data_IF_382519562258
#
_entry.id   IF_382519562258
#
_cell.length_a   1.000
_cell.length_b   1.000
_cell.length_c   1.000
_cell.angle_alpha   90.00
_cell.angle_beta   90.00
_cell.angle_gamma   90.00
#
_symmetry.space_group_name_H-M   'P 1'
#
loop_
_entity.id
_entity.type
_entity.pdbx_description
1 polymer ?
#
# COMPACT_ATOMS: atom_id res chain seq x y z
N UNK A 1 -29.68 17.61 2.07
CA UNK A 1 -29.46 18.81 2.58
C UNK A 1 -28.47 19.01 3.27
N UNK A 2 -27.41 20.51 3.44
CA UNK A 2 -26.69 20.23 4.35
C UNK A 2 -26.79 20.12 5.43
N UNK A 3 -26.15 19.37 6.33
CA UNK A 3 -26.06 19.03 7.87
C UNK A 3 -24.81 20.22 8.51
N UNK A 4 -25.32 20.94 9.74
CA UNK A 4 -24.36 21.75 10.21
C UNK A 4 -23.54 20.36 11.43
N UNK A 5 -22.22 20.23 11.00
CA UNK A 5 -21.64 19.01 11.98
C UNK A 5 -21.40 19.93 13.40
N UNK A 6 -21.32 19.23 14.59
CA UNK A 6 -21.49 19.63 15.85
C UNK A 6 -20.19 18.70 16.59
N UNK A 7 -20.26 17.44 15.69
CA UNK A 7 -19.17 16.32 16.05
C UNK A 7 -18.50 15.36 15.46
N UNK A 8 -17.47 15.22 15.85
CA UNK A 8 -16.93 14.23 14.68
C UNK A 8 -17.67 13.47 13.75
N UNK A 9 -17.34 13.26 12.60
CA UNK A 9 -18.13 12.03 11.47
C UNK A 9 -17.25 10.88 11.75
N UNK A 10 -18.53 10.10 11.83
CA UNK A 10 -18.02 8.27 11.95
C UNK A 10 -16.86 8.04 10.74
N UNK A 11 -16.01 7.36 11.03
CA UNK A 11 -14.91 6.85 10.05
C UNK A 11 -13.68 7.41 10.77
N UNK A 12 -12.50 7.40 9.82
CA UNK A 12 -11.58 7.73 10.24
C UNK A 12 -11.20 9.02 10.04
N UNK A 13 -10.76 10.03 11.35
CA UNK A 13 -10.75 11.39 11.22
C UNK A 13 -9.13 12.27 11.63
N UNK A 14 -8.48 12.42 10.66
CA UNK A 14 -7.43 13.37 11.16
C UNK A 14 -7.34 14.80 11.17
N UNK A 15 -8.73 15.71 11.15
CA UNK A 15 -8.76 17.15 11.50
C UNK A 15 -9.96 17.67 12.46
N UNK A 16 -9.77 18.92 12.41
CA UNK A 16 -11.16 19.20 12.98
C UNK A 16 -12.74 19.07 11.95
N UNK A 17 -13.61 19.08 12.40
CA UNK A 17 -14.85 18.51 11.15
C UNK A 17 -15.26 19.83 10.63
N UNK A 18 -15.91 19.50 9.54
CA UNK A 18 -16.29 20.29 8.43
C UNK A 18 -17.68 21.16 8.77
N UNK A 19 -17.35 22.28 8.66
CA UNK A 19 -18.76 23.06 8.88
C UNK A 19 -19.85 22.73 9.09
N UNK A 20 -20.09 22.31 7.08
CA UNK A 20 -21.22 21.98 6.77
C UNK A 20 -21.16 20.76 6.08
N UNK A 21 -21.78 19.22 5.43
CA UNK A 21 -21.97 18.44 4.86
C UNK A 21 -22.86 18.52 4.14
N UNK A 22 -22.69 17.67 2.88
CA UNK A 22 -23.90 17.29 2.54
C UNK A 22 -23.76 15.87 2.34
N UNK A 23 -24.78 14.93 2.89
CA UNK A 23 -25.12 13.11 2.69
C UNK A 23 -25.94 12.95 1.61
N UNK A 24 -25.74 11.31 1.39
CA UNK A 24 -26.39 10.68 0.41
C UNK A 24 -27.34 9.41 0.77
N UNK A 25 -27.83 10.02 2.45
CA UNK A 25 -27.93 8.85 3.56
C UNK A 25 -28.84 9.62 4.46
N UNK A 26 -29.65 9.05 5.80
CA UNK A 26 -30.66 9.60 5.96
C UNK A 26 -29.95 9.38 7.76
N UNK A 27 -30.30 10.45 8.73
CA UNK A 27 -29.07 11.09 9.44
C UNK A 27 -28.47 10.12 10.45
N UNK A 28 -29.07 8.65 10.90
CA UNK A 28 -28.51 8.06 11.37
C UNK A 28 -27.21 7.05 10.49
N UNK A 29 -27.40 7.23 9.51
CA UNK A 29 -26.37 6.78 8.67
C UNK A 29 -25.12 7.71 8.44
N UNK A 30 -25.15 9.13 8.73
CA UNK A 30 -24.22 10.02 8.42
C UNK A 30 -23.06 9.73 8.71
N UNK A 31 -21.71 9.98 7.71
CA UNK A 31 -20.79 9.79 7.82
C UNK A 31 -19.50 9.88 7.16
N UNK A 32 -18.25 9.97 6.87
CA UNK A 32 -17.23 10.30 6.11
C UNK A 32 -17.65 8.90 4.63
N UNK A 33 -18.36 7.70 5.04
CA UNK A 33 -18.82 6.77 4.11
C UNK A 33 -20.24 7.54 2.88
N UNK A 34 -20.48 8.25 3.46
CA UNK A 34 -22.17 8.88 3.05
C UNK A 34 -21.68 10.33 2.28
N UNK A 35 -21.39 10.87 2.73
CA UNK A 35 -20.50 12.61 2.77
C UNK A 35 -20.24 12.88 1.36
N UNK A 36 -20.86 13.38 0.27
CA UNK A 36 -21.19 13.78 -1.29
C UNK A 36 -20.51 15.18 -1.24
N UNK A 37 -20.02 16.25 -0.79
CA UNK A 37 -19.31 17.15 -0.56
C UNK A 37 -19.51 18.15 0.80
N UNK A 38 -18.34 18.30 0.78
CA UNK A 38 -18.12 19.38 2.52
C UNK A 38 -17.98 20.32 1.87
N UNK A 39 -18.34 21.77 2.90
CA UNK A 39 -18.72 23.03 3.06
C UNK A 39 -18.16 24.05 4.06
N UNK A 40 -16.90 24.37 4.04
CA UNK A 40 -16.04 25.06 4.99
C UNK A 40 -16.58 27.04 5.32
N UNK A 41 -16.99 27.50 6.80
CA UNK A 41 -17.69 28.42 6.30
C UNK A 41 -16.30 29.64 7.22
N UNK A 42 -16.08 30.44 6.60
CA UNK A 42 -14.80 31.64 7.19
C UNK A 42 -15.34 32.73 7.44
N UNK A 43 -15.53 32.86 8.82
CA UNK A 43 -16.25 34.56 9.39
C UNK A 43 -15.27 35.38 9.52
N UNK A 44 -14.02 35.74 8.76
CA UNK A 44 -13.65 36.88 8.43
C UNK A 44 -13.30 37.23 7.96
N UNK A 45 -12.89 38.80 7.50
CA UNK A 45 -12.38 39.42 6.17
C UNK A 45 -10.93 38.94 5.86
N UNK A 46 -9.91 38.48 6.97
CA UNK A 46 -9.08 37.75 6.85
C UNK A 46 -9.56 36.66 6.37
N UNK A 47 -9.46 36.38 5.08
CA UNK A 47 -9.78 35.21 4.41
C UNK A 47 -8.36 34.37 4.47
N UNK A 48 -7.27 33.05 5.58
CA UNK A 48 -6.16 32.58 4.91
C UNK A 48 -6.83 31.30 4.14
N UNK A 49 -6.45 31.85 2.68
CA UNK A 49 -6.54 30.59 1.69
C UNK A 49 -5.76 29.48 2.07
N UNK A 50 -4.43 29.66 2.88
CA UNK A 50 -3.72 28.41 3.52
C UNK A 50 -4.43 27.45 4.29
N UNK A 51 -4.53 28.28 5.33
CA UNK A 51 -5.32 27.35 6.69
C UNK A 51 -6.90 26.28 5.69
N UNK A 52 -7.47 27.48 5.04
CA UNK A 52 -8.67 26.78 4.65
C UNK A 52 -8.72 25.74 3.35
N UNK A 53 -7.50 25.79 2.75
CA UNK A 53 -6.88 24.76 1.85
C UNK A 53 -6.85 23.47 2.50
N UNK A 54 -5.92 23.78 3.57
CA UNK A 54 -4.88 22.44 4.46
C UNK A 54 -6.06 21.49 4.92
N UNK A 55 -7.02 22.18 5.24
CA UNK A 55 -8.19 21.38 6.50
C UNK A 55 -8.98 21.01 5.08
N UNK A 56 -9.40 21.35 4.41
CA UNK A 56 -10.04 20.67 2.42
C UNK A 56 -9.26 19.62 2.00
N UNK A 57 -8.41 19.67 2.01
CA UNK A 57 -7.47 18.54 1.89
C UNK A 57 -6.96 17.54 2.71
N UNK A 58 -7.30 17.44 4.28
CA UNK A 58 -7.60 16.68 5.23
C UNK A 58 -8.82 15.89 4.97
N UNK A 59 -10.30 16.20 5.19
CA UNK A 59 -11.67 16.29 4.59
C UNK A 59 -11.22 15.82 3.28
N UNK A 60 -10.74 15.80 2.10
CA UNK A 60 -10.55 14.90 1.13
C UNK A 60 -10.41 13.36 1.12
N UNK A 61 -8.90 13.27 2.38
CA UNK A 61 -8.61 12.16 2.60
C UNK A 61 -9.31 11.57 3.12
N UNK A 62 -9.73 12.06 4.26
CA UNK A 62 -10.73 11.04 4.98
C UNK A 62 -12.18 10.59 3.87
N UNK A 63 -12.84 11.78 3.11
CA UNK A 63 -13.77 11.25 1.88
C UNK A 63 -13.24 9.86 1.26
N UNK A 64 -11.31 10.08 1.04
CA UNK A 64 -11.04 8.85 -0.02
C UNK A 64 -10.53 7.57 0.80
N UNK A 65 -10.62 7.23 1.70
CA UNK A 65 -10.30 6.90 2.69
C UNK A 65 -11.42 6.15 3.03
N UNK A 66 -12.91 6.41 3.33
CA UNK A 66 -13.85 6.05 3.72
C UNK A 66 -15.02 5.66 2.44
N UNK A 67 -14.33 6.19 0.94
CA UNK A 67 -15.00 5.61 0.02
C UNK A 67 -13.99 5.59 -1.27
N UNK A 68 -14.15 4.88 -1.35
CA UNK A 68 -12.69 3.40 -2.10
C UNK A 68 -12.75 3.54 -3.48
N UNK A 69 -14.11 4.49 -3.76
CA UNK A 69 -15.03 4.30 -5.31
C UNK A 69 -14.98 5.82 -6.01
N UNK A 70 -14.18 6.66 -4.69
CA UNK A 70 -14.03 8.24 -4.99
C UNK A 70 -13.36 9.09 -5.97
N UNK A 71 -13.13 9.58 -7.17
CA UNK A 71 -11.99 9.87 -7.90
C UNK A 71 -12.01 10.96 -7.47
N UNK A 72 -12.75 12.11 -7.33
CA UNK A 72 -12.57 13.48 -6.70
C UNK A 72 -13.38 13.85 -5.88
N UNK A 73 -13.34 14.96 -5.24
CA UNK A 73 -14.31 15.74 -4.52
C UNK A 73 -14.66 16.75 -4.64
N UNK A 74 -15.56 17.50 -4.37
CA UNK A 74 -15.72 18.87 -4.93
C UNK A 74 -16.50 19.54 -3.62
N UNK A 75 -16.06 20.82 -2.80
CA UNK A 75 -16.20 21.29 -1.62
C UNK A 75 -16.51 22.57 -1.83
N UNK A 76 -16.92 23.25 -0.95
CA UNK A 76 -17.57 24.55 -0.86
C UNK A 76 -16.69 25.42 0.01
N UNK A 77 -15.87 26.95 -0.57
CA UNK A 77 -16.29 27.73 0.52
C UNK A 77 -16.75 28.85 0.41
N UNK A 78 -17.66 29.00 2.04
CA UNK A 78 -17.87 30.33 2.41
C UNK A 78 -16.99 31.18 3.03
N UNK A 79 -16.94 32.55 2.41
CA UNK A 79 -15.82 33.68 2.89
C UNK A 79 -16.78 34.62 2.71
N UNK A 80 -17.62 35.14 4.09
CA UNK A 80 -18.54 36.03 4.15
C UNK A 80 -19.53 36.06 3.41
N UNK A 81 -19.60 36.71 2.38
CA UNK A 81 -20.91 36.81 0.93
C UNK A 81 -20.56 36.53 -0.21
N UNK A 82 -19.04 35.46 0.05
CA UNK A 82 -18.50 35.25 -1.31
C UNK A 82 -18.54 33.39 -1.10
N UNK A 83 -18.33 33.10 -1.65
CA UNK A 83 -18.54 31.54 -2.19
C UNK A 83 -17.46 31.37 -3.73
N UNK A 84 -16.71 30.20 -3.35
CA UNK A 84 -16.21 29.21 -4.00
C UNK A 84 -16.36 27.83 -4.64
N UNK A 85 -15.89 27.43 -5.32
CA UNK A 85 -15.55 25.62 -5.37
C UNK A 85 -14.64 25.25 -5.72
N UNK A 86 -14.14 24.02 -4.81
CA UNK A 86 -13.19 23.56 -4.68
C UNK A 86 -12.90 22.19 -4.76
N UNK A 87 -11.87 21.70 -6.50
CA UNK A 87 -11.87 20.28 -6.26
C UNK A 87 -10.76 20.04 -6.15
N UNK A 88 -10.83 18.51 -5.64
CA UNK A 88 -9.89 17.90 -5.08
C UNK A 88 -9.63 16.35 -5.94
N UNK A 89 -8.61 16.49 -6.48
CA UNK A 89 -8.63 14.95 -7.43
C UNK A 89 -6.87 14.25 -6.72
N UNK A 90 -6.70 13.55 -7.33
CA UNK A 90 -5.44 12.61 -7.22
C UNK A 90 -4.14 13.59 -8.18
N UNK A 91 -4.24 14.70 -8.44
CA UNK A 91 -3.39 15.68 -8.39
C UNK A 91 -3.21 17.24 -7.95
N UNK A 92 -3.47 16.90 -7.05
CA UNK A 92 -4.45 17.67 -6.05
C UNK A 92 -5.31 18.60 -6.24
N UNK A 93 -5.36 20.19 -5.82
CA UNK A 93 -6.61 20.75 -6.03
C UNK A 93 -6.54 21.70 -6.90
N UNK A 94 -7.71 22.48 -7.30
CA UNK A 94 -8.42 23.25 -8.48
C UNK A 94 -9.44 23.81 -7.46
N UNK A 95 -9.03 25.35 -8.02
CA UNK A 95 -10.10 25.97 -7.00
C UNK A 95 -10.65 27.38 -8.50
N UNK A 96 -12.32 27.24 -8.21
CA UNK A 96 -12.98 28.46 -8.76
C UNK A 96 -12.30 29.78 -8.27
N UNK A 97 -12.67 31.25 -9.28
CA UNK A 97 -12.78 32.52 -8.32
C UNK A 97 -13.62 32.22 -7.42
N UNK A 98 -13.88 33.53 -6.51
CA UNK A 98 -15.21 33.44 -5.58
C UNK A 98 -16.06 34.16 -6.43
N UNK A 99 -17.23 34.47 -6.04
CA UNK A 99 -17.93 34.76 -6.51
C UNK A 99 -19.03 35.23 -5.79
N UNK A 100 -19.27 36.66 -5.46
CA UNK A 100 -20.18 37.18 -4.79
C UNK A 100 -21.75 36.40 -4.62
N UNK A 101 -22.39 35.73 -3.43
CA UNK A 101 -23.96 35.80 -3.51
C UNK A 101 -24.87 36.67 -4.07
N UNK A 102 -24.88 37.98 -3.50
CA UNK A 102 -25.93 39.08 -3.80
C UNK A 102 -25.88 39.40 -5.10
N UNK A 103 -24.46 39.41 -5.65
CA UNK A 103 -24.76 39.93 -6.50
C UNK A 103 -24.64 38.27 -8.44
N UNK A 104 -24.26 37.53 -7.63
CA UNK A 104 -24.51 36.08 -8.33
C UNK A 104 -25.07 35.12 -7.79
N UNK A 105 -26.46 35.12 -7.18
CA UNK A 105 -27.20 34.05 -6.75
C UNK A 105 -27.46 32.73 -7.22
N UNK A 106 -27.10 32.89 -8.50
CA UNK A 106 -27.73 32.00 -9.92
C UNK A 106 -26.60 30.87 -9.92
N UNK A 107 -25.38 31.27 -9.37
CA UNK A 107 -24.12 30.49 -9.16
C UNK A 107 -24.35 29.53 -7.71
N UNK A 108 -24.27 29.87 -7.01
CA UNK A 108 -24.50 29.01 -5.66
C UNK A 108 -25.95 28.53 -5.92
N UNK A 109 -26.98 28.63 -6.76
CA UNK A 109 -27.97 27.78 -6.40
C UNK A 109 -27.90 26.22 -7.40
N UNK A 110 -26.93 27.02 -8.46
CA UNK A 110 -26.30 25.97 -9.31
C UNK A 110 -25.64 24.66 -8.86
N UNK A 111 -24.23 25.21 -8.07
CA UNK A 111 -23.56 24.85 -7.12
C UNK A 111 -24.00 23.75 -6.52
N UNK A 112 -25.07 24.17 -6.01
CA UNK A 112 -25.59 23.36 -4.64
C UNK A 112 -26.92 22.14 -5.32
N UNK A 113 -27.14 23.07 -6.36
CA UNK A 113 -28.39 21.90 -6.93
C UNK A 113 -27.16 20.39 -7.91
N UNK A 114 -26.35 21.20 -8.43
CA UNK A 114 -25.26 20.10 -9.23
C UNK A 114 -25.01 19.12 -8.21
N UNK A 115 -24.52 19.40 -7.03
CA UNK A 115 -23.57 18.77 -5.92
C UNK A 115 -25.23 17.78 -5.45
N UNK A 116 -26.42 17.95 -5.22
CA UNK A 116 -27.48 17.09 -5.07
C UNK A 116 -27.82 16.30 -5.72
N UNK A 117 -28.04 16.69 -7.12
CA UNK A 117 -28.80 16.53 -8.08
C UNK A 117 -28.58 15.89 -9.32
N UNK A 118 -26.76 16.08 -9.89
CA UNK A 118 -25.73 15.34 -10.67
C UNK A 118 -25.85 14.01 -10.55
N UNK A 119 -25.33 13.41 -11.91
CA UNK A 119 -25.01 12.20 -11.72
C UNK A 119 -23.97 11.37 -10.80
N UNK A 120 -24.25 10.27 -10.34
CA UNK A 120 -22.51 9.66 -9.29
C UNK A 120 -21.11 10.23 -9.84
N UNK A 121 -21.28 9.99 -11.38
CA UNK A 121 -20.24 10.22 -12.27
C UNK A 121 -19.83 11.99 -12.13
N UNK A 122 -20.94 12.60 -12.27
CA UNK A 122 -20.26 14.41 -12.24
C UNK A 122 -19.74 14.86 -10.94
N UNK A 123 -20.54 14.16 -9.65
CA UNK A 123 -20.12 14.37 -8.71
C UNK A 123 -19.03 13.40 -8.16
N UNK A 124 -18.18 13.12 -8.81
CA UNK A 124 -16.76 12.17 -8.36
C UNK A 124 -16.48 10.86 -8.08
N UNK A 125 -17.67 9.88 -7.92
CA UNK A 125 -17.69 8.52 -7.98
C UNK A 125 -17.52 7.97 -9.26
N UNK A 126 -17.10 6.55 -9.21
CA UNK A 126 -16.18 5.77 -10.30
C UNK A 126 -17.67 5.12 -10.31
N UNK A 127 -18.43 4.45 -11.45
CA UNK A 127 -19.57 3.69 -11.92
C UNK A 127 -19.45 2.84 -12.42
N UNK A 128 -18.34 2.53 -12.58
CA UNK A 128 -18.10 1.00 -12.88
C UNK A 128 -18.14 0.21 -11.58
N UNK A 129 -18.03 0.78 -10.17
CA UNK A 129 -18.26 0.07 -9.10
C UNK A 129 -19.42 -0.18 -8.92
N UNK A 130 -20.42 -0.79 -8.43
CA UNK A 130 -22.12 -0.63 -7.83
C UNK A 130 -22.35 -1.40 -6.56
N UNK A 131 -23.23 -1.26 -5.93
CA UNK A 131 -23.64 -1.73 -4.79
C UNK A 131 -24.90 -2.24 -4.89
N UNK A 132 -25.36 -3.46 -4.64
CA UNK A 132 -26.20 -4.19 -5.12
C UNK A 132 -27.04 -3.86 -3.98
N UNK A 133 -28.50 -4.00 -4.27
CA UNK A 133 -29.70 -3.98 -3.12
C UNK A 133 -29.39 -4.93 -1.62
N UNK A 134 -28.09 -5.92 -1.91
CA UNK A 134 -27.90 -6.80 -0.91
C UNK A 134 -26.51 -6.30 -0.15
N UNK A 135 -26.40 -5.38 -0.34
CA UNK A 135 -25.04 -4.67 0.03
C UNK A 135 -23.76 -5.27 -0.42
N UNK A 136 -23.58 -6.39 -1.24
CA UNK A 136 -22.41 -6.89 -2.19
C UNK A 136 -22.12 -5.63 -3.17
N UNK A 137 -20.54 -5.33 -3.07
CA UNK A 137 -20.41 -4.56 -4.21
C UNK A 137 -20.17 -5.33 -5.41
N UNK A 138 -20.03 -4.73 -6.16
CA UNK A 138 -19.19 -5.72 -7.86
C UNK A 138 -18.92 -4.28 -8.30
N UNK A 139 -17.25 -4.93 -8.98
CA UNK A 139 -16.70 -4.20 -10.06
C UNK A 139 -16.72 -4.11 -11.28
N UNK A 140 -16.89 -3.44 -12.32
CA UNK A 140 -16.66 -4.29 -14.10
C UNK A 140 -15.08 -3.65 -14.26
N UNK A 141 -14.66 -4.54 -14.96
CA UNK A 141 -13.07 -4.22 -15.34
C UNK A 141 -13.27 -4.70 -16.54
N UNK A 142 -12.93 -3.99 -17.63
CA UNK A 142 -13.17 -4.61 -19.16
C UNK A 142 -14.54 -5.02 -19.39
N UNK A 143 -14.64 -6.49 -19.95
CA UNK A 143 -16.12 -6.66 -19.73
C UNK A 143 -16.31 -7.87 -18.90
N UNK A 144 -15.52 -7.95 -17.87
CA UNK A 144 -15.55 -8.77 -16.56
C UNK A 144 -16.39 -8.20 -15.48
N UNK A 145 -17.17 -8.68 -14.39
CA UNK A 145 -17.57 -7.94 -13.12
C UNK A 145 -17.44 -9.27 -12.40
N UNK A 146 -16.42 -8.58 -11.08
CA UNK A 146 -16.04 -9.33 -10.06
C UNK A 146 -17.00 -8.88 -8.61
N UNK A 147 -17.17 -9.92 -7.90
CA UNK A 147 -17.66 -9.45 -6.76
C UNK A 147 -16.41 -8.75 -5.86
N UNK A 148 -16.70 -7.45 -4.91
CA UNK A 148 -15.81 -7.14 -4.20
C UNK A 148 -15.78 -7.80 -2.38
N UNK A 149 -15.00 -8.57 -2.55
CA UNK A 149 -15.04 -9.17 -1.06
C UNK A 149 -14.62 -8.79 0.42
N UNK A 150 -13.35 -7.70 0.23
CA UNK A 150 -12.54 -7.16 0.98
C UNK A 150 -11.62 -5.95 0.12
N UNK A 151 -11.46 -4.59 0.64
CA UNK A 151 -10.11 -3.92 0.52
C UNK A 151 -9.37 -4.21 1.50
N UNK A 152 -8.11 -4.51 0.59
CA UNK A 152 -6.75 -4.92 0.98
C UNK A 152 -6.22 -3.79 1.92
N UNK A 153 -6.09 -2.97 1.05
CA UNK A 153 -5.43 -1.62 0.99
C UNK A 153 -5.98 -0.16 0.64
N UNK A 154 -5.70 0.79 1.29
CA UNK A 154 -6.17 2.31 0.52
C UNK A 154 -5.17 2.97 1.00
N UNK A 155 -4.91 4.52 0.10
CA UNK A 155 -3.77 4.87 -0.04
C UNK A 155 -4.63 6.54 -0.59
N UNK A 156 -4.76 6.87 0.89
CA UNK A 156 -6.29 8.43 0.96
C UNK A 156 -5.26 9.50 0.47
N UNK A 157 -4.07 9.39 -0.30
CA UNK A 157 -2.99 10.65 -0.46
C UNK A 157 -4.00 11.48 -1.13
N UNK A 158 -4.26 12.95 -1.42
CA UNK A 158 -4.91 13.65 -2.52
C UNK A 158 -3.63 14.04 -3.48
N UNK A 159 -2.77 13.48 -3.38
CA UNK A 159 -1.97 13.77 -4.62
C UNK A 159 -0.72 12.59 -4.53
N UNK A 160 -0.56 11.79 -5.65
CA UNK A 160 -0.01 10.27 -5.75
C UNK A 160 -0.73 9.37 -6.54
N UNK A 161 -0.63 8.07 -6.17
CA UNK A 161 -0.90 7.09 -7.12
C UNK A 161 -2.46 6.50 -6.40
N UNK A 162 -2.62 7.38 -5.21
CA UNK A 162 -3.89 6.74 -4.83
C UNK A 162 -4.27 5.23 -4.81
N UNK A 163 -3.73 4.98 -4.63
CA UNK A 163 -3.72 3.00 -4.77
C UNK A 163 -4.81 2.55 -3.73
N UNK A 164 -5.66 1.99 -4.67
CA UNK A 164 -6.64 1.09 -3.93
C UNK A 164 -6.25 -0.52 -4.21
N UNK A 165 -6.81 -1.70 -3.11
CA UNK A 165 -6.41 -2.59 -3.61
C UNK A 165 -7.55 -3.57 -3.44
N UNK A 166 -8.33 -4.27 -3.76
CA UNK A 166 -8.99 -5.17 -3.34
C UNK A 166 -8.95 -6.56 -3.79
N UNK A 167 -9.45 -7.37 -2.88
CA UNK A 167 -10.16 -9.09 -2.83
C UNK A 167 -11.38 -9.24 -3.32
N UNK A 168 -10.94 -9.87 -4.82
CA UNK A 168 -12.13 -9.98 -5.00
C UNK A 168 -12.35 -11.53 -5.97
N UNK A 169 -13.72 -11.53 -6.19
CA UNK A 169 -13.80 -13.07 -6.72
C UNK A 169 -14.86 -13.23 -7.66
N UNK A 170 -14.33 -13.68 -8.96
CA UNK A 170 -15.01 -13.96 -10.40
C UNK A 170 -15.80 -15.67 -10.58
N UNK A 171 -16.81 -16.30 -10.43
CA UNK A 171 -16.90 -17.60 -10.56
C UNK A 171 -16.17 -18.38 -10.07
N UNK A 172 -16.31 -18.21 -8.72
CA UNK A 172 -15.42 -18.84 -7.64
C UNK A 172 -13.87 -19.00 -7.45
N UNK A 173 -13.32 -17.90 -8.23
CA UNK A 173 -11.61 -17.51 -8.00
C UNK A 173 -11.44 -16.57 -7.70
N UNK A 174 -10.39 -16.51 -6.46
CA UNK A 174 -9.75 -15.56 -5.89
C UNK A 174 -8.91 -14.60 -6.32
N UNK A 175 -8.95 -13.56 -6.71
CA UNK A 175 -8.26 -12.61 -7.67
C UNK A 175 -7.53 -10.65 -7.17
N UNK A 176 -6.91 -10.36 -7.31
CA UNK A 176 -7.11 -8.69 -6.51
C UNK A 176 -7.29 -8.10 -7.84
N UNK A 177 -7.50 -7.15 -7.82
CA UNK A 177 -7.82 -5.75 -7.93
C UNK A 177 -7.13 -4.31 -7.48
N UNK A 178 -5.88 -4.05 -8.17
CA UNK A 178 -5.72 -2.92 -8.11
C UNK A 178 -5.39 -1.67 -8.85
N UNK A 179 -5.87 -0.77 -7.87
CA UNK A 179 -6.54 0.59 -9.20
C UNK A 179 -5.11 1.89 -8.76
N UNK A 180 -5.10 2.57 -9.63
CA UNK A 180 -3.90 3.54 -9.60
C UNK A 180 -4.41 4.78 -10.29
N UNK A 181 -3.84 5.88 -9.78
CA UNK A 181 -3.81 7.23 -10.50
C UNK A 181 -2.15 7.45 -11.06
N UNK A 182 -1.62 6.70 -12.33
CA UNK A 182 -0.97 7.19 -12.67
C UNK A 182 -0.57 8.61 -13.70
N UNK A 183 1.19 8.98 -13.15
CA UNK A 183 1.30 10.17 -14.24
C UNK A 183 1.34 9.23 -15.98
N UNK A 184 0.31 10.42 -16.70
CA UNK A 184 0.87 10.19 -17.93
C UNK A 184 2.02 9.36 -18.95
N UNK A 185 3.14 10.15 -18.03
CA UNK A 185 4.73 9.35 -18.70
C UNK A 185 4.75 8.62 -18.06
N UNK A 186 4.44 7.76 -16.73
CA UNK A 186 4.58 6.44 -16.14
C UNK A 186 3.60 5.98 -16.34
N UNK A 187 2.84 6.02 -16.38
CA UNK A 187 1.65 4.96 -16.80
C UNK A 187 1.99 3.50 -17.98
N UNK A 188 1.50 2.61 -17.44
CA UNK A 188 2.04 1.14 -17.62
C UNK A 188 3.33 0.49 -17.65
N UNK A 189 3.79 1.21 -16.85
CA UNK A 189 5.46 0.68 -16.18
C UNK A 189 5.12 -0.74 -15.58
N UNK A 190 4.36 -0.38 -13.88
CA UNK A 190 3.97 -1.75 -13.58
C UNK A 190 3.70 -3.05 -14.67
N UNK A 191 2.64 -2.54 -15.03
CA UNK A 191 2.16 -3.65 -16.49
C UNK A 191 3.21 -4.42 -17.13
N UNK A 192 3.79 -3.50 -17.64
CA UNK A 192 4.93 -3.89 -18.49
C UNK A 192 5.96 -4.55 -18.03
N UNK A 193 6.47 -4.66 -17.04
CA UNK A 193 7.64 -5.05 -16.03
C UNK A 193 6.90 -6.78 -15.47
N UNK A 194 5.50 -6.88 -14.80
CA UNK A 194 4.77 -7.95 -14.82
C UNK A 194 4.41 -8.73 -16.24
N UNK A 195 4.00 -8.00 -17.11
CA UNK A 195 4.03 -8.88 -18.54
C UNK A 195 5.64 -9.81 -18.98
N UNK A 196 6.85 -8.46 -18.59
CA UNK A 196 8.15 -9.44 -18.92
C UNK A 196 8.07 -10.77 -17.75
N UNK A 197 7.82 -10.63 -16.81
CA UNK A 197 8.13 -11.38 -15.30
C UNK A 197 7.02 -12.46 -15.71
N UNK A 198 5.81 -12.73 -16.07
CA UNK A 198 4.73 -13.26 -16.65
C UNK A 198 4.85 -14.58 -16.05
N UNK A 199 6.68 -15.64 -16.63
CA UNK A 199 7.01 -16.81 -17.13
C UNK A 199 7.36 -17.28 -15.75
N UNK A 200 7.55 -16.09 -14.57
CA UNK A 200 8.60 -16.43 -13.61
C UNK A 200 7.81 -16.94 -12.21
N UNK A 201 8.02 -18.36 -12.00
CA UNK A 201 7.46 -18.75 -10.90
C UNK A 201 7.68 -18.11 -9.55
N UNK A 202 6.29 -17.81 -8.76
CA UNK A 202 6.30 -16.55 -7.80
C UNK A 202 6.09 -15.34 -7.95
N UNK A 203 5.82 -14.84 -9.28
CA UNK A 203 5.95 -13.16 -9.13
C UNK A 203 4.30 -13.12 -9.80
N UNK A 204 3.37 -12.40 -9.13
CA UNK A 204 2.36 -12.19 -9.50
C UNK A 204 1.77 -11.53 -11.15
N UNK A 205 0.24 -12.41 -11.57
CA UNK A 205 0.32 -12.62 -13.05
C UNK A 205 -0.65 -11.20 -13.11
N UNK A 206 -0.57 -10.51 -14.19
CA UNK A 206 -1.52 -9.38 -14.73
C UNK A 206 -2.37 -10.64 -15.54
N UNK A 207 -3.44 -10.32 -15.66
CA UNK A 207 -4.89 -10.86 -15.98
C UNK A 207 -5.64 -9.72 -16.99
N UNK A 208 -5.81 -8.36 -16.64
CA UNK A 208 -6.20 -7.37 -17.08
C UNK A 208 -5.78 -6.18 -16.94
N UNK A 209 -5.41 -5.02 -17.91
CA UNK A 209 -5.35 -3.52 -17.62
C UNK A 209 -6.39 -2.88 -18.28
N UNK A 210 -6.55 -2.08 -17.39
CA UNK A 210 -7.49 -0.75 -18.17
C UNK A 210 -7.22 0.11 -17.63
N UNK A 211 -7.58 1.39 -18.76
CA UNK A 211 -8.01 2.74 -18.22
C UNK A 211 -8.93 2.71 -17.99
N UNK A 212 -9.51 3.22 -16.57
CA UNK A 212 -11.03 3.03 -16.46
C UNK A 212 -11.49 4.54 -17.41
N UNK A 213 -12.84 3.66 -17.34
CA UNK A 213 -14.08 4.17 -18.45
C UNK A 213 -15.10 4.91 -17.61
N UNK A 214 -15.16 6.06 -17.55
CA UNK A 214 -16.23 6.89 -17.16
C UNK A 214 -17.24 7.94 -18.38
N UNK A 215 -18.50 7.51 -18.23
CA UNK A 215 -19.29 8.26 -18.86
C UNK A 215 -18.55 7.92 -20.45
N UNK A 216 -18.47 6.88 -20.97
CA UNK A 216 -17.57 6.62 -21.91
C UNK A 216 -16.09 7.33 -22.35
N UNK A 217 -15.75 8.30 -21.53
CA UNK A 217 -14.64 8.57 -21.40
C UNK A 217 -13.28 8.08 -20.65
N UNK A 218 -12.00 8.32 -20.96
CA UNK A 218 -10.90 8.18 -20.10
C UNK A 218 -11.35 8.84 -18.78
N UNK A 219 -10.45 7.87 -18.09
CA UNK A 219 -10.99 8.77 -16.24
C UNK A 219 -9.77 9.14 -16.27
N UNK A 220 -9.60 10.40 -16.13
CA UNK A 220 -8.31 11.46 -15.90
C UNK A 220 -8.41 12.84 -15.18
N UNK A 221 -7.16 13.15 -14.60
CA UNK A 221 -7.56 14.93 -13.41
C UNK A 221 -7.39 16.08 -14.91
N UNK A 222 -7.19 15.31 -16.00
CA UNK A 222 -7.46 16.63 -17.02
C UNK A 222 -8.27 17.70 -17.25
N UNK A 223 -9.75 16.97 -17.53
CA UNK A 223 -10.71 17.55 -17.09
C UNK A 223 -11.14 19.10 -17.12
N UNK A 224 -10.73 19.40 -15.83
CA UNK A 224 -10.72 20.88 -14.95
C UNK A 224 -8.99 21.15 -15.14
N UNK A 225 -8.14 20.80 -15.80
CA UNK A 225 -6.53 21.21 -15.38
C UNK A 225 -6.38 21.44 -16.81
N UNK A 226 -6.81 21.04 -17.45
CA UNK A 226 -6.23 21.91 -19.02
C UNK A 226 -6.39 23.43 -19.38
N UNK A 227 -7.29 23.97 -18.57
CA UNK A 227 -7.67 25.38 -18.89
C UNK A 227 -5.63 26.15 -17.37
N UNK A 228 -5.37 25.25 -16.98
CA UNK A 228 -3.93 25.28 -16.08
C UNK A 228 -2.94 25.45 -16.92
N UNK A 229 -1.27 26.20 -16.28
CA UNK A 229 -0.28 26.56 -17.01
C UNK A 229 0.84 25.05 -16.41
N UNK A 230 0.81 23.97 -17.19
CA UNK A 230 1.49 23.06 -17.20
C UNK A 230 1.28 22.11 -15.97
N UNK A 231 -0.14 21.73 -15.60
CA UNK A 231 -0.70 20.97 -14.91
C UNK A 231 -0.53 18.97 -14.66
N UNK A 232 -0.14 18.57 -13.50
CA UNK A 232 0.41 17.02 -13.36
C UNK A 232 -0.90 16.66 -13.83
N UNK A 233 -1.01 16.28 -15.15
CA UNK A 233 -2.26 14.88 -15.28
C UNK A 233 -2.17 13.92 -14.81
N UNK A 234 -3.04 12.67 -14.26
CA UNK A 234 -2.84 11.55 -13.84
C UNK A 234 -4.13 10.97 -14.48
N UNK A 235 -3.75 9.58 -15.24
CA UNK A 235 -4.63 8.56 -15.85
C UNK A 235 -5.25 7.32 -14.84
N UNK A 236 -6.40 7.18 -14.98
CA UNK A 236 -7.00 6.39 -13.78
C UNK A 236 -6.64 4.55 -14.53
N UNK A 237 -6.02 4.06 -13.65
CA UNK A 237 -5.39 2.33 -14.29
C UNK A 237 -5.79 1.46 -13.55
N UNK A 238 -6.65 0.08 -13.53
CA UNK A 238 -7.01 -0.63 -13.10
C UNK A 238 -6.43 -2.03 -13.45
N UNK A 239 -5.77 -3.02 -12.58
CA UNK A 239 -5.19 -3.97 -13.23
C UNK A 239 -6.15 -5.04 -12.25
N UNK A 240 -6.06 -6.26 -12.53
CA UNK A 240 -6.61 -7.70 -12.28
C UNK A 240 -5.69 -8.52 -12.32
N UNK A 241 -5.19 -9.20 -11.27
CA UNK A 241 -3.78 -9.95 -10.97
C UNK A 241 -4.57 -10.73 -10.18
N UNK A 242 -3.24 -12.23 -10.57
CA UNK A 242 -3.39 -13.74 -9.77
C UNK A 242 -2.63 -13.99 -9.87
N UNK A 243 -2.22 -15.33 -8.59
CA UNK A 243 -2.69 -15.61 -8.07
C UNK A 243 -3.41 -14.72 -6.36
N UNK A 244 -4.31 -14.48 -6.31
CA UNK A 244 -4.81 -14.23 -4.94
C UNK A 244 -4.07 -14.97 -3.25
N UNK A 245 -3.15 -13.82 -2.90
CA UNK A 245 -2.22 -14.09 -1.38
C UNK A 245 -2.61 -13.46 -0.26
N UNK A 246 -2.22 -13.95 0.68
CA UNK A 246 -2.33 -13.78 1.96
C UNK A 246 -0.88 -13.23 2.17
N UNK A 247 -1.02 -11.90 3.39
CA UNK A 247 0.28 -11.76 4.14
C UNK A 247 1.40 -12.95 4.64
N UNK A 248 2.57 -12.26 4.75
CA UNK A 248 3.58 -12.90 5.04
C UNK A 248 3.25 -13.74 6.86
N UNK A 249 2.57 -12.51 7.48
CA UNK A 249 2.18 -12.82 8.87
C UNK A 249 1.30 -13.62 8.89
N UNK A 250 0.52 -14.79 7.83
CA UNK A 250 -0.78 -16.10 8.11
C UNK A 250 0.07 -17.40 7.51
N UNK A 251 1.83 -17.24 8.03
CA UNK A 251 2.24 -18.11 8.06
C UNK A 251 1.78 -19.43 8.89
N UNK A 252 1.64 -20.67 8.39
CA UNK A 252 1.32 -21.60 9.50
C UNK A 252 2.06 -22.16 10.40
N UNK A 253 3.24 -22.02 9.81
CA UNK A 253 4.56 -22.65 10.80
C UNK A 253 6.24 -22.31 10.52
N UNK A 254 7.26 -22.05 11.14
CA UNK A 254 8.31 -21.60 10.48
C UNK A 254 8.74 -22.03 9.81
N UNK A 255 8.92 -23.61 9.51
CA UNK A 255 8.50 -24.66 8.57
C UNK A 255 8.42 -23.74 6.83
N UNK A 256 6.73 -23.07 6.79
CA UNK A 256 5.97 -22.43 5.77
C UNK A 256 6.42 -20.80 5.62
N UNK A 257 7.15 -20.12 6.99
CA UNK A 257 7.63 -18.84 6.63
C UNK A 257 9.12 -18.53 5.68
N UNK A 258 9.83 -20.02 6.08
CA UNK A 258 11.10 -20.21 5.48
C UNK A 258 11.04 -20.92 3.92
N UNK A 259 9.98 -21.23 4.02
CA UNK A 259 9.84 -22.03 2.19
C UNK A 259 9.33 -20.58 1.99
N UNK A 260 8.24 -19.84 2.12
CA UNK A 260 7.61 -18.65 1.36
C UNK A 260 9.02 -17.72 1.00
N UNK A 261 9.96 -17.04 1.81
CA UNK A 261 11.05 -16.51 1.61
C UNK A 261 12.12 -17.58 0.48
N UNK A 262 12.42 -18.68 0.24
CA UNK A 262 13.10 -18.96 -0.52
C UNK A 262 12.34 -18.97 -1.88
N UNK A 263 10.96 -19.11 -1.98
CA UNK A 263 10.48 -19.29 -3.61
C UNK A 263 10.50 -17.75 -3.86
N UNK A 264 9.97 -16.42 -2.69
CA UNK A 264 10.43 -15.08 -3.00
C UNK A 264 11.94 -14.59 -3.25
N UNK A 265 12.64 -15.51 -2.71
CA UNK A 265 13.76 -15.19 -3.26
C UNK A 265 14.46 -15.86 -4.54
N UNK A 266 14.07 -17.01 -4.92
CA UNK A 266 14.21 -17.60 -6.30
C UNK A 266 13.14 -16.65 -7.25
N UNK A 267 12.30 -16.02 -7.15
CA UNK A 267 11.62 -15.33 -8.30
C UNK A 267 12.25 -13.94 -8.54
N UNK A 268 12.57 -13.32 -6.80
CA UNK A 268 13.41 -12.14 -7.06
C UNK A 268 14.97 -12.83 -8.10
N UNK A 269 15.53 -14.08 -7.92
CA UNK A 269 16.67 -14.26 -8.71
C UNK A 269 16.56 -13.93 -9.91
N UNK A 270 15.31 -14.49 -10.33
CA UNK A 270 14.80 -14.48 -12.02
C UNK A 270 14.28 -13.30 -12.52
N UNK A 271 13.77 -12.42 -11.41
CA UNK A 271 13.20 -10.62 -11.97
C UNK A 271 15.35 -10.36 -12.31
N UNK A 272 15.84 -10.55 -11.54
CA UNK A 272 17.15 -10.01 -11.70
C UNK A 272 18.38 -10.00 -13.25
N UNK A 273 18.25 -11.58 -13.56
CA UNK A 273 17.98 -12.56 -14.69
C UNK A 273 17.39 -12.07 -15.85
N UNK A 274 16.40 -11.52 -15.59
CA UNK A 274 15.48 -10.93 -16.39
C UNK A 274 16.17 -8.88 -16.71
N UNK A 275 16.86 -8.21 -15.64
CA UNK A 275 17.67 -6.95 -15.67
C UNK A 275 16.59 -6.10 -14.74
N UNK A 276 15.83 -7.20 -14.02
CA UNK A 276 14.21 -6.43 -13.04
C UNK A 276 15.23 -6.70 -11.29
N UNK A 277 15.21 -5.24 -11.06
CA UNK A 277 15.65 -5.14 -9.80
C UNK A 277 14.36 -4.55 -9.32
N UNK A 278 13.77 -5.20 -7.99
CA UNK A 278 12.71 -5.01 -7.32
C UNK A 278 12.62 -3.95 -6.17
N UNK A 279 13.85 -3.52 -5.94
CA UNK A 279 14.10 -1.93 -4.88
C UNK A 279 12.99 -1.60 -3.38
N UNK A 280 12.05 -2.93 -3.29
CA UNK A 280 10.88 -2.90 -2.36
C UNK A 280 10.81 -3.75 -1.63
N UNK A 281 11.72 -4.78 -1.78
CA UNK A 281 11.62 -5.97 -0.53
C UNK A 281 10.47 -5.88 0.61
N UNK A 282 9.86 -5.98 0.97
CA UNK A 282 9.21 -5.57 2.28
C UNK A 282 8.24 -6.34 2.67
N UNK A 283 7.43 -6.95 4.35
CA UNK A 283 6.72 -7.45 4.86
C UNK A 283 5.48 -7.34 4.10
N UNK A 284 5.34 -6.64 3.03
CA UNK A 284 3.88 -6.28 2.50
C UNK A 284 4.29 -6.90 1.63
N UNK A 285 4.95 -7.13 0.82
CA UNK A 285 5.39 -7.64 -0.66
C UNK A 285 5.65 -8.98 -1.10
N UNK A 286 5.64 -9.65 0.34
CA UNK A 286 6.06 -11.40 0.36
C UNK A 286 5.13 -11.83 0.61
N UNK A 287 4.32 -12.69 0.11
CA UNK A 287 2.90 -12.96 -0.17
C UNK A 287 3.02 -14.47 0.15
N UNK A 288 1.86 -14.78 0.58
CA UNK A 288 1.44 -17.05 0.86
C UNK A 288 0.24 -16.82 -0.22
N UNK A 289 0.31 -17.72 -1.62
CA UNK A 289 -0.81 -17.89 -2.15
C UNK A 289 -1.13 -19.30 -1.56
N UNK A 290 -2.87 -19.85 -1.91
CA UNK A 290 -2.80 -21.01 -1.74
C UNK A 290 -2.43 -21.73 -2.59
N UNK A 291 -1.78 -21.65 -3.72
CA UNK A 291 -1.05 -22.66 -4.60
C UNK A 291 -0.11 -22.93 -3.39
N UNK A 292 -0.45 -24.58 -3.59
CA UNK A 292 0.22 -25.96 -3.16
C UNK A 292 1.70 -26.50 -3.92
N UNK A 293 2.95 -26.47 -3.07
CA UNK A 293 3.95 -27.46 -3.37
C UNK A 293 3.80 -28.86 -4.30
N UNK A 294 3.82 -29.02 -5.29
CA UNK A 294 3.91 -30.27 -5.32
C UNK A 294 2.43 -31.08 -5.65
N UNK A 295 1.61 -30.06 -5.85
CA UNK A 295 0.12 -29.71 -6.21
C UNK A 295 -0.78 -29.14 -6.94
N UNK A 296 -1.82 -30.13 -8.27
CA UNK A 296 -2.00 -29.09 -9.19
C UNK A 296 -3.56 -28.16 -8.17
N UNK A 297 -3.71 -28.93 -7.70
CA UNK A 297 -5.17 -28.09 -6.73
C UNK A 297 -5.70 -26.84 -6.22
N UNK A 298 -5.80 -26.03 -6.71
CA UNK A 298 -6.50 -24.62 -6.20
C UNK A 298 -7.22 -25.01 -4.42
N UNK A 299 -7.30 -25.72 -4.29
CA UNK A 299 -8.14 -25.81 -2.55
C UNK A 299 -7.24 -25.18 -1.70
N UNK A 300 -8.22 -24.65 -0.61
CA UNK A 300 -7.29 -24.22 0.55
C UNK A 300 -6.71 -25.01 1.47
N UNK A 301 -5.30 -25.03 1.92
CA UNK A 301 -4.70 -26.06 2.45
C UNK A 301 -5.14 -26.32 4.35
N UNK A 302 -5.78 -27.43 4.09
CA UNK A 302 -5.98 -27.74 5.48
C UNK A 302 -4.34 -28.68 6.19
N UNK A 303 -5.07 -28.54 7.84
CA UNK A 303 -4.05 -28.73 8.59
C UNK A 303 -3.14 -30.19 8.31
N UNK A 304 -1.80 -30.26 8.11
CA UNK A 304 -1.21 -31.80 7.45
C UNK A 304 -1.09 -31.41 6.16
N UNK A 305 -1.33 -30.36 5.67
CA UNK A 305 -1.13 -30.72 4.24
C UNK A 305 0.40 -29.95 3.79
N UNK A 306 0.46 -29.46 2.46
CA UNK A 306 2.01 -29.13 1.72
C UNK A 306 1.62 -27.78 1.75
N UNK A 307 3.12 -27.32 1.85
CA UNK A 307 3.68 -25.77 1.79
C UNK A 307 2.99 -25.00 0.73
N UNK A 308 2.41 -23.95 1.03
CA UNK A 308 2.24 -22.94 0.29
C UNK A 308 3.10 -22.25 -0.13
N UNK A 309 2.72 -21.86 -1.65
CA UNK A 309 3.81 -20.88 -2.22
C UNK A 309 4.32 -19.76 -1.77
N UNK A 310 5.46 -18.99 -2.12
CA UNK A 310 5.62 -18.14 -1.85
C UNK A 310 5.17 -17.24 -3.07
N UNK A 311 4.59 -15.89 -2.56
CA UNK A 311 4.69 -14.81 -3.83
C UNK A 311 5.01 -13.58 -4.15
N UNK A 312 6.02 -13.04 -4.65
CA UNK A 312 6.45 -11.19 -4.83
C UNK A 312 5.79 -10.94 -5.69
N UNK A 313 5.12 -9.70 -4.81
CA UNK A 313 4.11 -8.63 -5.47
C UNK A 313 4.80 -7.28 -5.28
N UNK A 314 4.50 -6.88 -6.16
CA UNK A 314 4.16 -4.90 -6.34
C UNK A 314 6.02 -4.28 -6.97
N UNK A 315 5.63 -5.00 -8.38
CA UNK A 315 7.30 -3.92 -8.99
C UNK A 315 7.17 -2.72 -9.31
N UNK A 316 6.08 -2.05 -8.59
CA UNK A 316 6.16 -0.48 -9.14
C UNK A 316 7.06 0.44 -8.95
N UNK A 317 7.99 0.45 -7.88
CA UNK A 317 9.00 0.43 -7.71
C UNK A 317 10.35 -0.29 -8.53
N UNK A 318 10.29 -1.18 -9.40
CA UNK A 318 11.16 -1.80 -9.70
C UNK A 318 12.13 -1.16 -11.00
N UNK A 319 13.39 -1.24 -10.51
CA UNK A 319 14.38 -0.91 -11.59
C UNK A 319 14.87 -1.46 -12.68
N UNK A 320 15.10 -1.00 -13.88
CA UNK A 320 16.20 -2.23 -15.03
C UNK A 320 17.37 -1.46 -14.72
N UNK A 321 18.07 -3.16 -14.47
CA UNK A 321 19.62 -2.65 -13.81
C UNK A 321 20.59 -1.97 -14.60
N UNK A 322 20.48 -1.62 -16.52
CA UNK A 322 21.17 -1.00 -17.85
C UNK A 322 21.12 -0.10 -17.40
N UNK A 323 19.76 0.64 -16.67
CA UNK A 323 19.09 2.05 -16.89
C UNK A 323 19.13 3.03 -15.72
N UNK A 324 19.68 2.47 -14.67
CA UNK A 324 19.89 3.27 -13.23
C UNK A 324 20.38 4.51 -13.68
N UNK A 325 19.48 5.46 -14.16
CA UNK A 325 20.22 7.05 -14.01
C UNK A 325 19.97 7.45 -12.16
N UNK A 326 21.01 8.35 -12.33
CA UNK A 326 20.66 8.49 -10.54
C UNK A 326 19.33 9.23 -10.22
N UNK A 327 18.50 7.86 -9.62
CA UNK A 327 17.45 8.12 -8.62
C UNK A 327 17.53 9.58 -7.87
N UNK A 328 16.86 10.52 -7.38
CA UNK A 328 16.71 11.05 -6.32
C UNK A 328 15.72 10.73 -4.78
N UNK A 329 16.62 10.57 -4.09
CA UNK A 329 15.72 10.38 -2.83
C UNK A 329 15.90 8.28 -2.37
N UNK A 330 15.12 8.12 -1.48
CA UNK A 330 14.75 6.87 -1.36
C UNK A 330 14.00 6.25 -1.70
N UNK A 331 14.28 4.80 -2.78
CA UNK A 331 13.07 4.24 -3.39
C UNK A 331 13.01 2.81 -2.16
N UNK A 332 11.32 2.76 -2.22
CA UNK A 332 11.21 1.59 -1.60
C UNK A 332 10.64 1.57 0.00
N UNK A 333 10.49 0.94 1.04
CA UNK A 333 9.71 1.02 2.38
C UNK A 333 11.19 0.91 2.90
N UNK A 334 11.37 2.06 3.41
CA UNK A 334 12.59 2.71 4.19
C UNK A 334 13.06 2.13 5.56
N UNK A 335 12.27 1.12 6.23
CA UNK A 335 12.63 0.39 7.14
C UNK A 335 13.12 -0.65 6.70
N UNK A 336 13.19 -1.28 5.69
CA UNK A 336 13.61 -2.45 5.00
C UNK A 336 14.57 -2.23 4.18
N UNK A 337 15.05 -0.53 3.71
CA UNK A 337 16.38 -0.67 3.17
C UNK A 337 17.27 -1.31 3.38
N UNK A 338 19.08 -1.19 2.33
CA UNK A 338 19.86 -1.41 2.69
C UNK A 338 20.45 -0.57 3.26
N UNK A 339 21.64 -0.89 4.24
CA UNK A 339 22.89 -0.10 4.51
C UNK A 339 23.45 0.69 3.90
N UNK A 340 23.59 0.21 2.99
CA UNK A 340 24.14 1.14 1.87
C UNK A 340 23.60 2.24 1.56
N UNK A 341 22.43 2.15 1.26
CA UNK A 341 21.11 2.49 0.65
C UNK A 341 21.17 3.79 1.50
N UNK A 342 20.88 3.19 2.51
CA UNK A 342 20.20 4.95 3.89
C UNK A 342 21.09 5.68 4.13
N UNK A 343 22.76 5.05 4.12
CA UNK A 343 23.96 5.74 4.04
C UNK A 343 24.08 6.83 3.33
N UNK A 344 23.83 6.49 1.72
CA UNK A 344 24.59 6.97 0.79
C UNK A 344 23.88 7.81 -0.43
N UNK A 345 22.14 7.19 0.37
CA UNK A 345 21.13 7.75 -0.09
C UNK A 345 21.13 7.76 -2.36
N UNK A 346 21.10 8.85 -2.77
CA UNK A 346 21.29 9.12 -4.21
C UNK A 346 22.67 9.09 -4.47
N UNK A 347 23.98 9.23 -4.17
CA UNK A 347 25.16 8.48 -3.96
C UNK A 347 25.34 7.25 -4.22
N UNK A 348 24.10 6.34 -4.21
CA UNK A 348 24.66 4.77 -4.04
C UNK A 348 24.01 3.92 -5.65
N UNK A 349 24.36 3.31 -6.57
CA UNK A 349 23.51 2.71 -7.22
C UNK A 349 23.27 1.53 -6.63
N UNK A 350 21.79 1.23 -6.33
CA UNK A 350 20.52 -0.05 -5.99
C UNK A 350 21.67 -1.24 -7.18
N UNK A 351 21.86 -2.23 -5.95
CA UNK A 351 22.11 -3.33 -6.77
C UNK A 351 21.23 -4.85 -6.46
N UNK A 352 21.77 -6.11 -6.83
CA UNK A 352 20.73 -7.18 -6.08
C UNK A 352 21.21 -7.46 -4.78
N UNK A 353 22.55 -7.43 -4.22
CA UNK A 353 22.37 -7.07 -3.05
C UNK A 353 22.20 -6.53 -1.82
N UNK A 354 21.75 -5.11 -2.55
CA UNK A 354 20.39 -4.69 -0.98
C UNK A 354 19.48 -4.60 -1.18
N UNK A 355 18.39 -5.62 -2.32
CA UNK A 355 17.65 -6.16 -1.91
C UNK A 355 17.16 -7.54 -1.48
N UNK A 356 19.04 -8.47 -1.20
CA UNK A 356 19.20 -9.52 -0.59
C UNK A 356 19.43 -9.25 1.07
N UNK A 357 19.91 -7.60 1.28
CA UNK A 357 19.88 -7.68 3.16
C UNK A 357 18.59 -7.06 3.05
N UNK A 358 17.80 -6.46 2.49
CA UNK A 358 16.23 -5.92 2.54
C UNK A 358 15.27 -7.52 2.89
N UNK A 359 15.48 -8.80 2.33
CA UNK A 359 15.06 -9.74 2.63
C UNK A 359 15.09 -10.37 3.88
N UNK A 360 16.51 -10.29 4.26
CA UNK A 360 17.31 -10.42 5.73
C UNK A 360 16.57 -8.81 7.06
N UNK A 361 16.13 -8.22 6.50
CA UNK A 361 15.63 -7.33 7.09
C UNK A 361 14.04 -7.50 7.74
N UNK A 362 13.37 -8.40 6.65
CA UNK A 362 11.84 -8.55 6.53
C UNK A 362 11.93 -9.65 7.28
N UNK A 363 12.91 -10.71 7.32
CA UNK A 363 12.77 -12.11 8.22
C UNK A 363 13.38 -11.36 9.87
N UNK A 364 14.15 -10.45 9.96
CA UNK A 364 14.25 -9.58 11.28
C UNK A 364 12.83 -9.10 11.78
N UNK A 365 12.40 -8.27 10.87
CA UNK A 365 11.57 -7.64 11.34
C UNK A 365 10.17 -8.89 11.75
N UNK A 366 10.03 -9.86 11.35
CA UNK A 366 9.10 -11.10 11.14
C UNK A 366 9.46 -11.56 12.98
N UNK A 367 10.79 -11.90 13.21
CA UNK A 367 11.08 -12.62 14.48
C UNK A 367 10.64 -12.21 15.68
N UNK A 368 10.56 -10.29 15.49
CA UNK A 368 10.47 -9.70 16.60
C UNK A 368 9.17 -9.34 16.70
N UNK A 369 8.46 -9.19 15.62
CA UNK A 369 7.23 -8.26 15.34
C UNK A 369 6.08 -9.41 15.94
N UNK A 370 5.88 -10.98 15.61
CA UNK A 370 4.96 -11.88 15.74
C UNK A 370 5.45 -12.96 17.01
N UNK A 371 4.72 -13.30 17.58
CA UNK A 371 4.85 -14.33 18.90
C UNK A 371 4.08 -15.76 17.92
N UNK A 372 3.51 -15.94 17.43
CA UNK A 372 3.57 -17.22 16.71
C UNK A 372 2.86 -17.32 15.27
N UNK A 373 2.40 -18.31 14.80
CA UNK A 373 2.08 -18.29 13.32
C UNK A 373 0.58 -17.61 13.25
N UNK A 374 0.25 -17.74 12.30
CA UNK A 374 -1.44 -17.14 12.05
C UNK A 374 -1.88 -15.78 12.10
N UNK A 375 -0.83 -14.88 11.95
CA UNK A 375 -0.68 -13.52 12.40
C UNK A 375 -0.89 -13.08 13.86
N UNK A 376 -0.11 -13.79 14.11
CA UNK A 376 0.13 -13.82 16.14
C UNK A 376 0.89 -12.49 16.54
N UNK A 377 0.12 -11.57 16.51
CA UNK A 377 1.27 -10.21 16.89
C UNK A 377 1.54 -9.83 18.26
N UNK A 378 2.97 -9.94 18.86
CA UNK A 378 3.61 -9.51 20.39
C UNK A 378 2.56 -8.63 20.97
N UNK A 379 2.24 -8.31 22.28
CA UNK A 379 1.50 -7.50 23.00
C UNK A 379 2.55 -6.46 23.85
N UNK A 380 3.58 -7.22 24.32
CA UNK A 380 4.47 -6.82 25.10
C UNK A 380 5.89 -6.48 24.28
N UNK A 381 5.91 -5.88 22.80
CA UNK A 381 6.84 -5.41 21.93
C UNK A 381 6.31 -4.67 20.89
N UNK A 382 6.49 -3.37 20.52
CA UNK A 382 5.62 -2.81 19.72
C UNK A 382 7.00 -2.22 18.59
N UNK A 383 7.33 -3.15 17.63
CA UNK A 383 8.37 -2.91 16.82
C UNK A 383 8.61 -1.50 16.29
N UNK A 384 7.22 -1.06 15.98
CA UNK A 384 7.51 0.33 14.85
C UNK A 384 7.00 1.72 15.68
N UNK A 385 6.73 1.21 17.20
CA UNK A 385 7.10 2.69 18.29
C UNK A 385 7.66 2.72 19.51
N UNK A 386 8.49 2.06 19.98
CA UNK A 386 9.24 1.37 20.72
C UNK A 386 10.59 1.04 20.56
N UNK A 387 11.93 2.13 20.50
CA UNK A 387 13.28 1.85 20.80
C UNK A 387 14.22 1.20 19.71
N UNK A 388 13.62 0.73 18.57
CA UNK A 388 14.40 0.17 18.05
C UNK A 388 14.36 0.76 16.87
N UNK A 389 16.26 0.84 16.97
CA UNK A 389 16.43 2.33 16.06
C UNK A 389 16.18 1.94 14.39
N UNK A 390 16.58 0.54 14.47
CA UNK A 390 16.68 0.42 12.75
C UNK A 390 15.36 0.23 12.24
N UNK A 391 14.18 0.35 12.82
CA UNK A 391 12.76 0.11 12.39
C UNK A 391 12.29 1.76 12.23
N UNK A 392 13.00 2.52 12.83
CA UNK A 392 12.68 3.97 12.75
C UNK A 392 12.20 4.68 11.34
N UNK A 393 11.06 4.85 11.60
CA UNK A 393 10.90 5.64 10.21
C UNK A 393 10.95 7.00 9.73
N UNK A 394 11.98 7.92 10.47
CA UNK A 394 12.31 8.87 10.34
C UNK A 394 13.11 9.33 9.04
N UNK A 395 12.78 9.97 7.97
CA UNK A 395 13.83 9.80 7.36
C UNK A 395 14.61 10.39 7.29
N UNK A 396 14.75 11.26 7.80
CA UNK A 396 15.77 12.19 8.26
C UNK A 396 16.87 11.75 9.25
N UNK A 397 16.64 10.99 9.82
CA UNK A 397 17.74 9.70 10.47
C UNK A 397 18.18 8.87 9.55
N UNK A 398 18.38 8.72 7.87
CA UNK A 398 18.27 7.53 7.21
C UNK A 398 19.82 7.41 7.68
N UNK A 399 21.03 8.12 7.68
CA UNK A 399 22.06 7.76 7.33
C UNK A 399 22.50 7.32 9.24
N UNK A 400 21.82 7.62 9.97
CA UNK A 400 22.40 6.63 11.42
C UNK A 400 21.89 5.47 11.63
N UNK A 401 20.29 5.43 10.98
CA UNK A 401 19.58 4.15 10.69
C UNK A 401 20.35 2.86 9.84
N UNK A 402 21.25 3.94 8.86
CA UNK A 402 22.01 2.81 7.90
C UNK A 402 23.28 2.53 8.48
N UNK A 403 23.97 3.59 9.68
CA UNK A 403 25.22 3.19 10.14
C UNK A 403 24.75 2.03 11.30
N UNK A 404 23.33 2.07 11.63
CA UNK A 404 22.96 1.18 12.88
C UNK A 404 23.07 -0.56 12.10
N UNK A 405 22.44 -0.37 10.71
CA UNK A 405 22.30 -1.54 10.49
C UNK A 405 23.09 -2.32 9.35
N UNK A 406 24.16 -1.17 9.18
CA UNK A 406 25.57 -1.63 9.03
C UNK A 406 26.89 -2.27 10.01
N UNK A 407 26.32 -1.79 11.38
CA UNK A 407 27.05 -2.22 12.45
C UNK A 407 26.74 -3.68 12.67
N UNK A 408 24.77 -3.89 12.60
CA UNK A 408 24.53 -5.14 12.87
C UNK A 408 25.18 -6.16 12.28
N UNK A 409 24.86 -5.86 10.87
CA UNK A 409 25.60 -7.08 9.81
C UNK A 409 27.11 -6.80 9.71
N UNK A 410 27.77 -6.15 10.16
CA UNK A 410 29.49 -5.92 10.34
C UNK A 410 30.18 -6.79 12.01
N UNK A 411 30.03 -6.01 12.83
CA UNK A 411 30.41 -6.21 14.70
C UNK A 411 29.92 -7.42 14.72
N UNK A 412 31.03 -8.35 15.36
CA UNK A 412 31.23 -9.55 15.71
C UNK A 412 30.67 -9.30 17.14
N UNK A 413 29.23 -10.75 17.80
CA UNK A 413 28.54 -10.74 18.85
C UNK A 413 27.47 -10.31 18.85
N UNK A 414 27.44 -8.61 18.87
CA UNK A 414 26.06 -7.48 18.16
C UNK A 414 24.84 -8.15 18.00
N UNK A 415 24.73 -9.08 17.13
CA UNK A 415 23.73 -10.10 16.79
C UNK A 415 22.87 -10.82 17.95
N UNK A 416 23.84 -11.19 18.63
CA UNK A 416 23.80 -12.38 20.09
C UNK A 416 23.21 -11.46 21.46
N UNK A 417 23.99 -10.30 21.55
CA UNK A 417 23.52 -9.19 22.70
C UNK A 417 22.75 -8.50 22.16
N UNK A 418 22.73 -8.06 21.03
CA UNK A 418 21.76 -6.53 20.90
C UNK A 418 20.20 -6.82 20.22
N UNK A 419 20.35 -8.32 19.24
CA UNK A 419 19.18 -8.52 18.50
C UNK A 419 18.88 -9.59 18.93
N UNK A 420 19.09 -10.90 19.66
CA UNK A 420 18.25 -12.17 19.75
C UNK A 420 17.77 -11.97 21.15
N UNK A 421 17.69 -11.27 22.41
CA UNK A 421 16.87 -10.52 23.27
C UNK A 421 15.70 -10.06 22.85
N UNK A 422 15.87 -9.41 21.63
CA UNK A 422 14.47 -9.31 20.82
C UNK A 422 13.25 -9.95 20.27
N UNK A 423 13.85 -11.27 20.01
CA UNK A 423 13.06 -12.64 19.52
C UNK A 423 11.89 -12.82 20.27
N UNK A 424 10.64 -13.13 19.74
CA UNK A 424 9.96 -13.94 20.02
C UNK A 424 10.26 -15.46 20.66
N UNK A 425 9.94 -15.92 21.43
CA UNK A 425 10.29 -17.22 21.92
C UNK A 425 9.99 -18.57 20.94
N UNK A 426 8.89 -17.76 20.10
CA UNK A 426 8.40 -18.83 19.34
C UNK A 426 9.45 -19.03 18.04
N UNK A 427 10.61 -18.12 18.01
CA UNK A 427 11.44 -18.26 17.01
C UNK A 427 13.00 -18.66 17.53
N UNK A 428 13.11 -19.10 18.48
CA UNK A 428 14.35 -19.18 19.32
C UNK A 428 15.13 -20.45 18.32
N UNK A 429 14.53 -21.01 18.24
CA UNK A 429 15.22 -21.91 17.21
C UNK A 429 15.96 -21.74 15.57
N UNK A 430 15.22 -20.32 15.47
CA UNK A 430 16.02 -19.76 14.10
C UNK A 430 16.97 -18.83 14.52
N UNK A 431 17.97 -18.68 15.59
CA UNK A 431 18.60 -17.90 16.00
C UNK A 431 20.08 -18.22 15.16
N UNK A 432 20.34 -19.64 14.91
CA UNK A 432 21.59 -20.45 14.27
C UNK A 432 21.38 -19.79 12.85
N UNK A 433 19.74 -20.13 11.79
CA UNK A 433 19.68 -19.29 10.95
C UNK A 433 20.21 -17.87 10.91
N UNK A 434 19.96 -16.77 11.94
CA UNK A 434 19.78 -15.91 11.70
C UNK A 434 21.56 -15.46 11.71
N UNK A 435 22.15 -15.99 12.57
CA UNK A 435 23.59 -16.07 12.74
C UNK A 435 24.10 -16.12 11.50
N UNK A 436 23.87 -17.32 10.76
CA UNK A 436 24.86 -17.76 9.26
C UNK A 436 24.41 -16.79 8.38
N UNK A 437 23.12 -16.59 8.11
CA UNK A 437 22.56 -15.50 6.94
C UNK A 437 23.27 -14.19 7.49
N UNK A 438 23.84 -13.50 8.52
CA UNK A 438 24.48 -12.23 9.31
C UNK A 438 25.91 -12.63 8.97
N UNK A 439 26.63 -13.81 9.17
CA UNK A 439 28.01 -14.01 8.86
C UNK A 439 28.02 -13.88 6.83
N UNK A 440 27.28 -14.30 6.64
CA UNK A 440 27.40 -14.82 5.22
C UNK A 440 27.53 -13.01 4.27
N UNK A 441 26.81 -12.15 4.92
CA UNK A 441 26.55 -10.60 4.80
C UNK A 441 28.28 -10.35 5.19
N UNK A 442 29.11 -10.69 6.12
CA UNK A 442 30.35 -10.37 6.42
C UNK A 442 31.54 -11.03 5.68
N UNK A 443 31.02 -12.10 5.00
CA UNK A 443 32.28 -12.59 4.32
C UNK A 443 32.71 -12.55 2.46
N UNK A 444 31.39 -12.22 2.20
CA UNK A 444 31.35 -12.02 0.71
C UNK A 444 31.15 -9.90 1.26
N UNK A 445 32.18 -9.56 0.34
CA UNK A 445 31.95 -8.60 -0.59
C UNK A 445 31.22 -8.13 -1.06
N UNK A 446 30.22 -9.20 -2.27
CA UNK A 446 29.20 -9.52 -2.89
C UNK A 446 27.97 -10.51 -2.06
N UNK A 447 27.45 -10.71 -1.61
CA UNK A 447 26.47 -11.76 -0.68
C UNK A 447 25.72 -12.58 -1.99
N UNK A 448 25.82 -13.96 -1.63
CA UNK A 448 25.06 -14.20 -3.34
C UNK A 448 23.98 -15.06 -2.84
N UNK A 449 22.81 -14.92 -3.97
CA UNK A 449 21.77 -15.97 -3.72
C UNK A 449 21.75 -17.32 -3.30
N UNK A 450 22.94 -18.26 -3.97
CA UNK A 450 23.07 -19.50 -3.49
C UNK A 450 23.81 -19.74 -1.92
N UNK A 451 24.11 -18.64 -1.25
CA UNK A 451 24.83 -18.48 0.35
C UNK A 451 23.51 -18.54 1.21
N UNK A 452 22.43 -17.74 0.44
CA UNK A 452 21.37 -17.24 1.03
C UNK A 452 20.15 -18.47 1.51
N UNK A 453 19.92 -18.78 -0.11
CA UNK A 453 19.13 -20.26 -0.24
C UNK A 453 20.06 -21.49 0.07
N UNK A 454 21.14 -21.70 0.23
CA UNK A 454 21.66 -22.82 1.01
C UNK A 454 21.03 -22.72 2.14
N UNK A 455 21.52 -21.86 3.39
CA UNK A 455 20.98 -21.56 4.41
C UNK A 455 20.03 -22.00 4.69
N UNK A 456 18.82 -20.93 4.32
CA UNK A 456 17.09 -21.18 4.22
C UNK A 456 16.91 -22.62 4.20
N UNK A 457 17.27 -23.12 3.09
CA UNK A 457 16.82 -24.51 2.89
C UNK A 457 17.43 -25.80 3.64
N UNK A 458 18.56 -25.35 4.21
CA UNK A 458 18.66 -26.24 5.05
C UNK A 458 18.06 -26.15 6.93
N UNK A 459 17.88 -24.69 7.07
CA UNK A 459 17.22 -24.52 7.93
C UNK A 459 14.98 -25.43 7.87
N UNK A 460 14.73 -24.27 6.94
CA UNK A 460 13.44 -24.98 6.39
C UNK A 460 13.86 -26.73 6.85
N UNK A 461 14.48 -27.42 5.95
CA UNK A 461 14.72 -28.85 6.12
C UNK A 461 14.75 -29.62 7.70
N UNK A 462 15.52 -28.93 8.70
CA UNK A 462 15.13 -29.35 10.61
C UNK A 462 14.02 -28.61 10.87
N UNK A 463 13.02 -28.03 10.06
CA UNK A 463 11.48 -27.45 11.25
C UNK A 463 10.45 -28.16 10.66
N UNK A 464 10.00 -28.26 11.88
CA UNK A 464 8.61 -29.25 11.32
C UNK A 464 7.45 -28.43 11.13
N UNK A 465 6.84 -29.58 10.10
CA UNK A 465 5.80 -29.17 9.11
C UNK A 465 4.59 -28.21 9.93
N UNK A 466 4.11 -29.10 10.92
CA UNK A 466 3.11 -28.58 11.68
C UNK A 466 3.87 -28.34 13.20
N UNK A 467 3.43 -27.42 13.69
CA UNK A 467 3.95 -26.69 15.01
C UNK A 467 1.99 -26.50 15.77
N UNK A 468 2.04 -27.07 17.34
CA UNK A 468 1.27 -26.45 18.37
C UNK A 468 2.23 -25.67 19.11
N UNK A 469 2.07 -24.62 18.50
CA UNK A 469 2.19 -23.03 19.92
C UNK A 469 1.28 -22.10 20.23
N UNK A 470 1.01 -22.45 21.52
CA UNK A 470 -0.01 -21.77 22.11
C UNK A 470 0.66 -20.67 22.34
N UNK A 471 -0.02 -19.31 22.26
CA UNK A 471 0.42 -18.10 22.86
C UNK A 471 0.93 -17.86 24.24
N UNK A 472 0.18 -18.72 24.94
CA UNK A 472 0.11 -18.38 25.87
C UNK A 472 1.58 -18.94 26.43
N UNK A 473 2.49 -19.83 25.84
CA UNK A 473 3.52 -20.09 26.62
C UNK A 473 4.44 -19.22 26.12
N UNK A 474 4.64 -18.07 25.57
CA UNK A 474 5.04 -17.16 25.76
C UNK A 474 4.83 -16.30 26.96
N UNK A 475 6.01 -16.06 28.17
CA UNK A 475 5.80 -15.57 29.29
C UNK A 475 5.57 -14.11 29.24
N UNK A 476 6.33 -13.53 28.03
CA UNK A 476 5.41 -12.16 27.99
C UNK A 476 4.39 -11.61 27.69
N UNK A 477 3.67 -12.62 27.46
CA UNK A 477 2.24 -12.40 27.07
C UNK A 477 0.97 -12.79 28.87
#
# INVERSE_FOLDING_TARGET
MYTATESPLRGHCMAPHPALVLFDSKPEEEGWNTALSVAEIVFSDDYDFASSLHRQIHEASDVFFNQDDRRFQISLTFAARTVRLVLIDHSGVVASEFFDIDNQPDLLVRSVAGLMFSSRASIGFDTSITTLKTGQRQIKVGQDVYDIVARLAINPDVRGKATVVWHARRNGVDIVIKDNWNDVEHSYIEAGILETAKDIPGIAKLVTLETVMINRTKDSTALLRSILNGPEIRLHQRMVMTPFAQKISHFRSKKELISVFIDAIEAHRSLVHKNILHCDISSNNIMISDELHGSSSSRPASFGEPLRRGLLIDVDSALELDNIGYWVGFVGTFIFMSSAVLIHGSSTKQRPSDDLESFWWVLVYVVIRYAGPHDTTRTDYNATIEGVTMFCQDQSQAADIGCYKKHMLSAKGVLERDMFPKFSMYFEDLKPCMAELRNAFMKNKEFTYDAMLDILRRTRDGLPLVEDWPVQNDPRY
#
